data_IF_486172934267
#
_entry.id   IF_486172934267
#
_cell.length_a   1.000
_cell.length_b   1.000
_cell.length_c   1.000
_cell.angle_alpha   90.00
_cell.angle_beta   90.00
_cell.angle_gamma   90.00
#
_symmetry.space_group_name_H-M   'P 1'
#
loop_
_entity.id
_entity.type
_entity.pdbx_description
1 polymer ?
#
# COMPACT_ATOMS: atom_id res chain seq x y z
N UNK A 1 -27.42 26.25 -33.30
CA UNK A 1 -28.86 26.47 -32.96
C UNK A 1 -29.12 25.13 -31.76
N UNK A 2 -30.07 25.78 -31.25
CA UNK A 2 -30.28 25.26 -29.96
C UNK A 2 -31.77 24.75 -28.91
N UNK A 3 -31.41 23.92 -27.98
CA UNK A 3 -32.82 23.75 -27.34
C UNK A 3 -33.43 22.61 -27.66
N UNK A 4 -33.17 21.60 -26.78
CA UNK A 4 -33.61 21.20 -25.21
C UNK A 4 -35.12 21.73 -25.41
N UNK A 5 -36.17 20.50 -24.84
CA UNK A 5 -37.29 20.45 -24.33
C UNK A 5 -37.64 18.68 -24.52
N UNK A 6 -37.09 17.96 -23.06
CA UNK A 6 -38.27 17.75 -22.16
C UNK A 6 -39.58 17.26 -22.40
N UNK A 7 -40.07 16.17 -22.26
CA UNK A 7 -41.06 14.99 -21.89
C UNK A 7 -40.29 13.66 -21.21
N UNK A 8 -39.80 13.87 -20.07
CA UNK A 8 -40.89 13.49 -18.86
C UNK A 8 -41.62 12.18 -18.73
N UNK A 9 -41.21 11.15 -18.37
CA UNK A 9 -41.99 9.83 -17.43
C UNK A 9 -43.27 9.79 -17.70
N UNK A 10 -44.32 9.48 -19.18
CA UNK A 10 -45.23 9.13 -18.89
C UNK A 10 -45.26 7.67 -17.85
N UNK A 11 -46.27 7.90 -17.03
CA UNK A 11 -46.67 6.86 -16.39
C UNK A 11 -47.95 5.71 -17.25
N UNK A 12 -47.36 4.64 -17.12
CA UNK A 12 -48.45 4.41 -18.02
C UNK A 12 -49.58 3.66 -17.12
N UNK A 13 -51.27 3.54 -17.47
CA UNK A 13 -51.67 2.99 -16.27
C UNK A 13 -52.13 1.69 -16.85
N UNK A 14 -52.26 0.94 -15.78
CA UNK A 14 -52.52 -0.91 -15.96
C UNK A 14 -53.59 -1.16 -17.16
N UNK A 15 -54.67 -0.03 -17.20
CA UNK A 15 -55.18 -0.72 -18.09
C UNK A 15 -55.33 -0.44 -19.80
N UNK A 16 -53.60 0.43 -19.91
CA UNK A 16 -53.59 0.10 -21.26
C UNK A 16 -52.92 -1.28 -21.83
N UNK A 17 -52.36 -2.29 -20.27
CA UNK A 17 -51.81 -3.35 -20.63
C UNK A 17 -53.12 -4.43 -20.89
N UNK A 18 -54.09 -4.29 -20.70
CA UNK A 18 -55.13 -4.91 -20.97
C UNK A 18 -56.03 -4.72 -22.36
N UNK A 19 -55.39 -4.52 -23.21
CA UNK A 19 -56.87 -5.02 -24.55
C UNK A 19 -55.78 -5.61 -25.53
N UNK A 20 -56.21 -7.11 -25.26
CA UNK A 20 -56.61 -7.67 -26.77
C UNK A 20 -54.92 -7.65 -27.62
N UNK A 21 -54.52 -8.64 -27.92
CA UNK A 21 -53.49 -9.47 -29.09
C UNK A 21 -54.34 -11.32 -29.58
N UNK A 22 -54.42 -11.50 -29.88
CA UNK A 22 -55.35 -12.79 -30.37
C UNK A 22 -54.39 -14.31 -30.44
N UNK A 23 -55.49 -15.15 -29.65
CA UNK A 23 -55.78 -16.41 -30.23
C UNK A 23 -54.40 -17.29 -31.18
N UNK A 24 -53.88 -18.01 -30.72
CA UNK A 24 -53.26 -19.12 -31.43
C UNK A 24 -54.08 -20.08 -31.04
N UNK A 25 -55.19 -20.71 -31.70
CA UNK A 25 -55.52 -21.82 -31.94
C UNK A 25 -54.28 -22.69 -31.96
N UNK A 26 -53.97 -24.00 -31.41
CA UNK A 26 -54.83 -25.13 -32.21
C UNK A 26 -54.04 -25.94 -31.39
N UNK A 27 -54.66 -27.04 -31.34
CA UNK A 27 -54.92 -28.76 -31.19
C UNK A 27 -53.60 -29.40 -30.14
N UNK A 28 -53.67 -30.41 -29.66
CA UNK A 28 -54.71 -32.02 -29.84
C UNK A 28 -54.08 -32.94 -28.45
N UNK A 29 -55.30 -33.37 -27.91
CA UNK A 29 -54.81 -34.61 -27.52
C UNK A 29 -54.04 -35.08 -26.05
N UNK A 30 -54.36 -34.74 -25.14
CA UNK A 30 -55.13 -36.23 -24.21
C UNK A 30 -53.99 -37.10 -23.30
N UNK A 31 -53.68 -36.84 -22.54
CA UNK A 31 -53.76 -38.09 -21.62
C UNK A 31 -53.73 -37.89 -20.30
N UNK A 32 -54.83 -38.28 -19.52
CA UNK A 32 -54.80 -37.70 -17.93
C UNK A 32 -53.46 -38.81 -17.11
N UNK A 33 -53.28 -37.62 -16.31
CA UNK A 33 -52.17 -38.05 -15.34
C UNK A 33 -51.57 -37.09 -14.94
N UNK A 34 -50.79 -36.63 -13.79
CA UNK A 34 -50.24 -35.97 -13.07
C UNK A 34 -50.34 -34.28 -12.65
N UNK A 35 -51.17 -33.95 -11.85
CA UNK A 35 -51.36 -32.51 -11.46
C UNK A 35 -49.69 -32.69 -9.96
N UNK A 36 -48.88 -31.39 -10.47
CA UNK A 36 -48.36 -30.91 -8.93
C UNK A 36 -47.41 -31.93 -8.20
N UNK A 37 -46.21 -32.21 -9.01
CA UNK A 37 -45.31 -32.18 -8.09
C UNK A 37 -44.04 -31.57 -8.36
N UNK A 38 -43.77 -30.77 -9.24
CA UNK A 38 -42.20 -29.54 -9.00
C UNK A 38 -42.02 -29.30 -7.70
N UNK A 39 -41.87 -30.40 -6.45
CA UNK A 39 -41.16 -30.04 -5.20
C UNK A 39 -39.67 -29.22 -5.78
N UNK A 40 -39.77 -27.72 -5.39
CA UNK A 40 -38.43 -27.31 -6.23
C UNK A 40 -37.97 -27.53 -4.25
N UNK A 41 -37.18 -28.25 -5.00
CA UNK A 41 -35.94 -28.53 -3.76
C UNK A 41 -34.62 -27.29 -3.67
N UNK A 42 -34.99 -26.90 -2.34
CA UNK A 42 -33.77 -25.81 -2.59
C UNK A 42 -32.68 -26.65 -1.75
N UNK A 43 -31.73 -26.31 -2.36
CA UNK A 43 -30.59 -26.95 -1.60
C UNK A 43 -30.09 -27.08 -0.26
N UNK A 44 -29.37 -28.45 -0.13
CA UNK A 44 -29.45 -29.11 1.23
C UNK A 44 -28.24 -28.45 2.02
N UNK A 45 -28.71 -28.38 3.44
CA UNK A 45 -28.01 -27.80 4.13
C UNK A 45 -26.59 -27.45 4.36
N UNK A 46 -26.04 -25.70 4.10
CA UNK A 46 -24.78 -25.28 4.21
C UNK A 46 -23.85 -25.41 5.18
N UNK A 47 -23.39 -26.49 4.56
CA UNK A 47 -22.07 -27.40 4.96
C UNK A 47 -20.66 -27.02 4.83
N UNK A 48 -20.83 -25.39 4.32
CA UNK A 48 -19.68 -25.10 3.70
C UNK A 48 -18.65 -24.72 5.25
N UNK A 49 -18.31 -25.78 5.72
CA UNK A 49 -17.34 -26.00 7.09
C UNK A 49 -16.04 -24.28 6.55
N UNK A 50 -15.29 -23.83 7.59
CA UNK A 50 -14.42 -22.71 7.46
C UNK A 50 -13.96 -23.40 6.29
N UNK A 51 -13.17 -22.91 5.25
CA UNK A 51 -12.09 -22.88 4.34
C UNK A 51 -10.88 -22.69 4.95
N UNK A 52 -9.44 -23.54 5.48
CA UNK A 52 -8.80 -23.31 6.39
C UNK A 52 -7.86 -22.29 5.77
N UNK A 53 -8.26 -20.89 6.39
CA UNK A 53 -7.54 -19.96 6.30
C UNK A 53 -6.16 -20.00 7.09
N UNK A 54 -5.00 -20.94 6.01
CA UNK A 54 -3.88 -20.85 7.08
C UNK A 54 -2.91 -20.66 6.51
N UNK A 55 -2.80 -19.56 5.38
CA UNK A 55 -1.68 -18.89 4.87
C UNK A 55 -1.20 -17.89 5.30
N UNK A 56 0.07 -17.91 5.48
CA UNK A 56 1.22 -17.00 6.02
C UNK A 56 2.39 -17.01 5.27
N UNK A 57 2.83 -15.78 4.90
CA UNK A 57 4.33 -15.87 4.62
C UNK A 57 5.50 -15.72 5.61
N UNK A 58 6.92 -15.59 4.81
CA UNK A 58 8.22 -16.02 5.68
C UNK A 58 8.28 -14.62 6.10
N UNK A 59 8.64 -14.81 7.15
CA UNK A 59 9.05 -13.09 7.61
C UNK A 59 10.30 -12.62 6.95
N UNK A 60 10.25 -11.04 6.81
CA UNK A 60 10.75 -10.32 5.83
C UNK A 60 12.26 -9.86 6.40
N UNK A 61 12.30 -9.85 7.75
CA UNK A 61 13.11 -9.29 8.77
C UNK A 61 13.13 -7.63 8.48
N UNK A 62 12.31 -7.39 8.47
CA UNK A 62 12.50 -5.54 8.53
C UNK A 62 12.43 -4.86 9.32
N UNK A 63 12.63 -3.91 9.84
CA UNK A 63 13.11 -2.89 11.09
C UNK A 63 14.70 -2.30 10.47
N UNK A 64 14.52 -1.70 11.88
CA UNK A 64 16.31 -1.37 12.39
C UNK A 64 16.75 -1.99 12.48
N UNK A 65 18.27 -1.78 11.52
CA UNK A 65 19.49 -2.58 12.10
C UNK A 65 20.72 -2.05 12.44
N UNK A 66 20.89 -0.72 12.89
CA UNK A 66 21.82 0.17 13.58
C UNK A 66 20.86 1.22 14.85
N UNK A 67 21.22 0.82 15.84
CA UNK A 67 20.93 1.77 16.74
C UNK A 67 21.61 3.26 16.66
N UNK A 68 20.67 4.50 17.91
CA UNK A 68 21.82 5.41 17.75
C UNK A 68 22.79 4.93 18.43
N UNK A 69 23.60 6.30 18.11
CA UNK A 69 25.36 5.96 18.93
C UNK A 69 26.02 4.76 18.27
N UNK A 70 25.41 3.88 17.84
CA UNK A 70 26.62 2.41 17.13
C UNK A 70 26.94 3.03 16.09
N UNK A 71 28.49 2.56 15.95
CA UNK A 71 29.10 2.77 14.44
C UNK A 71 28.95 1.96 13.43
N UNK A 72 29.05 2.57 12.40
CA UNK A 72 28.69 2.55 11.07
C UNK A 72 29.87 2.09 10.46
N UNK A 73 30.13 1.89 9.28
CA UNK A 73 31.37 1.89 8.00
C UNK A 73 30.49 1.61 6.68
N UNK A 74 30.83 2.76 5.65
CA UNK A 74 29.69 2.65 4.45
C UNK A 74 29.74 1.34 3.90
N UNK A 75 28.12 1.07 3.52
CA UNK A 75 27.60 -0.14 2.80
C UNK A 75 26.71 -0.51 4.41
N UNK A 76 27.24 -0.39 5.77
CA UNK A 76 26.46 -0.49 6.28
C UNK A 76 24.64 -0.39 6.46
N UNK A 77 24.05 -1.22 6.47
CA UNK A 77 22.14 -1.08 6.60
C UNK A 77 21.95 -0.86 7.91
N UNK A 78 21.26 0.58 7.90
CA UNK A 78 20.65 0.83 9.09
C UNK A 78 19.70 0.48 9.18
N UNK A 79 18.39 0.68 8.46
CA UNK A 79 16.98 -0.01 8.13
C UNK A 79 16.49 -0.40 7.12
N UNK A 80 15.67 -1.28 7.33
CA UNK A 80 14.62 -1.94 6.16
C UNK A 80 13.54 -1.68 6.39
N UNK A 81 12.94 -0.80 5.92
CA UNK A 81 11.79 -0.74 5.66
C UNK A 81 10.88 -1.10 4.26
N UNK A 82 9.62 -0.61 4.42
CA UNK A 82 8.25 -0.61 3.73
C UNK A 82 7.96 1.13 3.24
N UNK A 83 8.13 1.41 2.29
CA UNK A 83 7.87 3.13 2.26
C UNK A 83 8.80 3.56 3.28
N UNK A 84 8.64 5.16 2.86
CA UNK A 84 9.74 5.90 3.82
C UNK A 84 9.21 6.61 5.40
N UNK A 85 9.14 5.61 6.28
CA UNK A 85 9.15 5.49 7.85
C UNK A 85 10.00 6.38 8.35
N UNK A 86 11.40 6.13 7.92
CA UNK A 86 12.85 7.05 8.23
C UNK A 86 13.11 7.67 6.61
N UNK A 87 13.77 8.86 6.73
CA UNK A 87 13.57 9.78 5.61
C UNK A 87 15.78 9.63 5.80
N UNK A 88 15.89 9.91 4.48
CA UNK A 88 17.54 10.21 4.95
C UNK A 88 18.13 11.39 4.95
N UNK A 89 18.78 11.78 6.13
CA UNK A 89 19.93 12.73 6.33
C UNK A 89 21.09 12.62 5.61
N UNK A 90 21.87 13.15 6.45
CA UNK A 90 23.21 13.61 6.23
C UNK A 90 24.14 11.99 6.40
N UNK A 91 25.31 11.93 5.23
CA UNK A 91 25.95 10.65 5.07
C UNK A 91 24.81 9.61 5.07
N UNK A 92 23.73 9.28 4.28
CA UNK A 92 22.98 8.53 4.40
C UNK A 92 22.44 8.17 2.64
N UNK A 93 22.37 7.22 2.29
CA UNK A 93 21.76 6.65 0.77
C UNK A 93 20.76 5.74 1.19
N UNK A 94 19.51 6.08 0.01
CA UNK A 94 18.72 5.12 -0.08
C UNK A 94 18.49 4.24 -1.22
N UNK A 95 18.14 2.72 -0.89
CA UNK A 95 18.45 2.02 -1.96
C UNK A 95 16.75 2.03 -2.88
N UNK A 96 16.55 0.80 -3.83
CA UNK A 96 15.28 1.38 -4.36
C UNK A 96 13.84 0.88 -3.93
N UNK A 97 14.46 0.09 -2.59
CA UNK A 97 13.42 -0.53 -1.91
C UNK A 97 13.18 0.19 -0.18
N UNK A 98 13.75 1.88 -0.64
CA UNK A 98 13.71 2.14 0.32
C UNK A 98 14.70 1.72 1.91
N UNK A 99 15.49 0.81 1.54
CA UNK A 99 16.62 0.82 2.54
C UNK A 99 17.56 1.88 3.51
N UNK A 100 18.15 2.51 3.92
CA UNK A 100 18.46 2.99 4.37
C UNK A 100 20.13 2.73 4.33
N UNK A 101 21.12 3.16 4.26
CA UNK A 101 22.67 2.76 4.32
C UNK A 101 23.37 3.38 4.61
N UNK A 102 24.70 3.73 4.89
CA UNK A 102 25.83 4.23 5.47
C UNK A 102 27.01 4.60 4.33
N UNK A 103 27.05 6.19 3.98
CA UNK A 103 28.09 6.03 2.79
C UNK A 103 29.41 6.72 3.26
N UNK A 104 29.40 6.98 4.97
CA UNK A 104 30.90 7.18 5.42
C UNK A 104 30.52 6.81 6.75
N UNK A 105 32.22 6.49 7.60
CA UNK A 105 32.35 5.90 8.85
C UNK A 105 31.90 7.03 9.88
N UNK A 106 31.30 6.23 11.05
CA UNK A 106 30.55 7.28 11.99
C UNK A 106 29.85 6.82 13.02
N UNK A 107 28.81 7.54 13.54
CA UNK A 107 27.38 6.98 14.61
C UNK A 107 26.71 7.64 14.07
N UNK A 108 25.75 6.51 14.29
CA UNK A 108 24.16 6.80 13.55
C UNK A 108 23.03 7.87 14.91
N UNK A 109 22.58 8.94 13.83
CA UNK A 109 21.49 9.74 14.97
C UNK A 109 20.70 9.62 14.63
N UNK A 110 19.31 9.41 15.47
CA UNK A 110 17.84 9.63 15.01
C UNK A 110 17.42 10.94 15.14
N UNK A 111 16.67 11.94 14.05
CA UNK A 111 16.50 13.05 14.42
C UNK A 111 14.90 13.23 13.94
N UNK A 112 13.83 13.80 14.79
CA UNK A 112 12.79 13.97 14.82
C UNK A 112 12.04 15.42 14.65
N UNK A 113 11.55 15.90 13.37
CA UNK A 113 11.39 16.99 13.19
C UNK A 113 9.79 17.30 14.17
N UNK A 114 9.99 18.19 14.71
CA UNK A 114 9.14 19.07 16.10
C UNK A 114 7.34 19.11 15.23
N UNK A 115 7.89 19.96 14.10
CA UNK A 115 6.52 20.21 13.24
C UNK A 115 6.07 19.57 12.53
N UNK A 116 6.32 19.10 11.77
CA UNK A 116 5.97 17.36 10.54
C UNK A 116 5.83 16.64 11.05
N UNK A 117 6.81 16.21 12.54
CA UNK A 117 6.78 14.99 12.78
C UNK A 117 7.35 13.98 12.48
N UNK A 118 8.65 14.38 10.74
CA UNK A 118 9.00 13.38 10.09
C UNK A 118 10.04 12.56 10.79
N UNK A 119 10.90 11.53 10.52
CA UNK A 119 12.21 11.09 11.48
C UNK A 119 12.81 10.92 10.22
N UNK A 120 13.84 11.07 10.45
CA UNK A 120 15.56 11.24 9.93
C UNK A 120 16.78 10.71 10.39
N UNK A 121 17.40 10.46 9.85
CA UNK A 121 18.19 9.39 9.67
C UNK A 121 19.43 9.80 9.28
N UNK A 122 20.70 10.48 10.33
CA UNK A 122 22.14 11.30 9.96
C UNK A 122 23.26 9.81 10.39
N UNK A 123 24.03 10.24 9.44
CA UNK A 123 25.54 9.93 10.36
C UNK A 123 26.32 11.09 10.77
N UNK A 124 26.92 10.85 12.04
CA UNK A 124 27.67 12.04 12.56
C UNK A 124 29.28 11.40 12.19
N UNK A 125 29.90 11.62 11.19
CA UNK A 125 31.02 11.28 10.78
C UNK A 125 32.24 11.25 11.99
N UNK A 126 32.80 10.10 12.27
CA UNK A 126 34.19 10.34 12.75
C UNK A 126 35.43 11.29 12.30
N UNK A 127 35.41 10.57 11.78
CA UNK A 127 37.28 11.82 10.49
C UNK A 127 35.94 12.98 9.80
N UNK A 128 35.74 14.28 10.65
CA UNK A 128 35.35 15.48 9.81
C UNK A 128 35.02 15.50 8.36
N UNK A 129 34.22 16.33 7.95
CA UNK A 129 34.09 16.71 6.58
C UNK A 129 34.98 16.91 6.01
N UNK A 130 35.67 15.52 4.65
CA UNK A 130 36.50 16.15 3.34
C UNK A 130 35.48 16.84 2.28
N UNK A 131 35.55 17.98 2.48
CA UNK A 131 34.88 18.83 1.56
C UNK A 131 35.72 18.47 0.10
N UNK A 132 35.46 18.17 -1.04
CA UNK A 132 36.36 18.15 -2.05
C UNK A 132 36.78 19.31 -2.51
N UNK A 133 38.28 19.22 -3.06
CA UNK A 133 39.33 19.75 -3.52
C UNK A 133 38.73 21.44 -3.47
N UNK A 134 37.89 21.61 -4.45
CA UNK A 134 37.32 22.60 -5.26
C UNK A 134 36.02 23.41 -4.02
N UNK A 135 36.25 23.06 -3.08
CA UNK A 135 35.17 23.83 -2.15
C UNK A 135 35.72 23.76 -0.72
N UNK A 136 37.79 23.33 -0.83
CA UNK A 136 38.33 23.29 0.82
C UNK A 136 38.79 24.44 1.15
N UNK A 137 38.48 25.98 0.51
CA UNK A 137 39.38 26.75 0.22
C UNK A 137 39.05 27.72 2.05
N UNK A 138 38.90 26.95 2.53
CA UNK A 138 38.50 27.76 4.26
C UNK A 138 39.62 26.75 5.14
N UNK A 139 40.99 27.58 5.23
CA UNK A 139 41.44 26.45 6.57
C UNK A 139 41.03 25.97 7.68
N UNK A 140 41.03 24.54 7.79
CA UNK A 140 40.09 23.96 9.32
C UNK A 140 41.27 23.20 9.26
N UNK A 141 42.56 23.80 10.16
CA UNK A 141 43.72 22.70 10.85
C UNK A 141 42.92 22.46 12.17
N UNK A 142 42.88 21.34 12.18
CA UNK A 142 42.80 20.87 13.98
C UNK A 142 44.11 21.02 14.50
N UNK A 143 44.22 21.87 15.42
CA UNK A 143 45.20 21.86 16.50
C UNK A 143 44.68 21.08 17.45
N UNK A 144 45.74 19.76 16.87
CA UNK A 144 46.38 18.48 18.01
C UNK A 144 47.29 19.75 19.42
N UNK A 145 46.02 19.65 20.40
CA UNK A 145 45.95 19.74 21.71
C UNK A 145 46.95 18.81 22.41
N UNK A 146 48.09 18.43 22.16
CA UNK A 146 48.55 17.05 22.57
C UNK A 146 48.62 18.33 23.94
N UNK A 147 48.40 17.82 25.28
CA UNK A 147 48.84 17.53 26.49
C UNK A 147 50.29 17.15 27.07
N UNK A 148 51.15 18.01 27.53
CA UNK A 148 52.15 17.34 28.80
C UNK A 148 51.65 16.78 29.70
#
# INVERSE_FOLDING_TARGET
MLNIATTFCKRLNVKDLVTNVPVYSSFIDGSAGGLSLLFRRWATKKTAGSTKNGRDSKPKNLGVKKFGGERVIPGNIIVRQRGTRFHPGDYVGIGKDHTLFALKEGCVKFEKHKLSGRKWVHIIPKEGHVLHPVYASTDISPELKTAT
#
